data_IF_840989796686
#
_entry.id   IF_840989796686
#
_cell.length_a   1.000
_cell.length_b   1.000
_cell.length_c   1.000
_cell.angle_alpha   90.00
_cell.angle_beta   90.00
_cell.angle_gamma   90.00
#
_symmetry.space_group_name_H-M   'P 1'
#
loop_
_entity.id
_entity.type
_entity.pdbx_description
1 polymer ?
#
# COMPACT_ATOMS: atom_id res chain seq x y z
N UNK A 1 5.09 22.68 -7.75
CA UNK A 1 5.44 21.78 -6.29
C UNK A 1 4.82 22.52 -5.44
N UNK A 2 4.23 21.37 -4.66
CA UNK A 2 3.43 21.57 -3.71
C UNK A 2 4.65 21.57 -2.08
N UNK A 3 5.81 21.90 -2.35
CA UNK A 3 6.50 22.40 -1.28
C UNK A 3 6.85 21.09 -0.04
N UNK A 4 6.34 20.20 0.03
CA UNK A 4 6.64 18.74 0.74
C UNK A 4 8.03 17.48 0.09
N UNK A 5 8.03 16.63 0.32
CA UNK A 5 9.45 15.58 0.33
C UNK A 5 8.83 14.44 0.42
N UNK A 6 8.59 13.26 -0.16
CA UNK A 6 8.67 11.69 0.07
C UNK A 6 9.50 11.57 1.71
N UNK A 7 9.54 10.64 2.73
CA UNK A 7 10.99 10.35 3.28
C UNK A 7 11.72 9.14 2.69
N UNK A 8 13.07 9.33 2.82
CA UNK A 8 14.15 8.32 1.80
C UNK A 8 14.77 7.53 2.59
N UNK A 9 14.97 6.54 2.50
CA UNK A 9 15.81 5.34 2.89
C UNK A 9 17.45 5.50 2.33
N UNK A 10 18.36 5.77 2.74
CA UNK A 10 19.56 5.54 2.16
C UNK A 10 20.95 4.22 2.82
N UNK A 11 21.10 3.73 2.08
CA UNK A 11 22.14 2.64 1.84
C UNK A 11 23.48 2.79 1.36
N UNK A 12 24.53 2.12 1.74
CA UNK A 12 25.47 2.12 1.22
C UNK A 12 26.37 0.49 1.42
N UNK A 13 26.29 0.06 -0.04
CA UNK A 13 27.11 -1.50 0.32
C UNK A 13 28.68 -1.43 -0.16
N UNK A 14 28.95 -0.17 -0.71
CA UNK A 14 30.77 -0.27 -0.89
C UNK A 14 30.60 1.11 -0.84
N UNK A 15 32.09 1.41 -0.06
CA UNK A 15 32.59 2.98 -0.30
C UNK A 15 33.60 3.26 -0.57
N UNK A 16 33.92 3.11 -2.32
CA UNK A 16 35.26 2.84 -2.53
C UNK A 16 36.09 4.32 -2.11
N UNK A 17 35.12 5.42 -2.54
CA UNK A 17 35.82 6.67 -2.71
C UNK A 17 35.97 7.47 -1.31
N UNK A 18 35.15 7.07 -0.25
CA UNK A 18 35.27 7.39 1.28
C UNK A 18 34.28 8.28 1.37
N UNK A 19 32.97 8.60 0.47
CA UNK A 19 32.05 9.70 0.60
C UNK A 19 30.71 8.89 0.20
N UNK A 20 30.76 7.74 -0.12
CA UNK A 20 29.60 7.04 -0.48
C UNK A 20 28.27 7.62 -0.25
N UNK A 21 28.09 7.97 1.30
CA UNK A 21 27.00 7.86 2.55
C UNK A 21 26.79 10.09 2.45
N UNK A 22 27.50 10.48 1.93
CA UNK A 22 27.58 11.29 1.85
C UNK A 22 26.80 12.17 0.24
N UNK A 23 27.12 11.57 -0.65
CA UNK A 23 26.63 11.65 -1.78
C UNK A 23 25.14 11.21 -2.20
N UNK A 24 25.14 9.97 -0.85
CA UNK A 24 23.68 9.35 -1.33
C UNK A 24 22.42 10.45 -0.24
N UNK A 25 23.19 11.04 0.50
CA UNK A 25 22.51 11.94 1.42
C UNK A 25 22.13 13.14 0.86
N UNK A 26 23.43 13.74 -0.28
CA UNK A 26 23.07 15.02 -1.24
C UNK A 26 22.02 14.71 -2.01
N UNK A 27 21.88 13.03 -2.63
CA UNK A 27 20.96 12.94 -3.56
C UNK A 27 19.29 12.83 -3.17
N UNK A 28 19.60 12.53 -1.95
CA UNK A 28 18.13 12.18 -1.48
C UNK A 28 17.20 13.60 -1.13
N UNK A 29 18.19 14.36 -0.46
CA UNK A 29 17.95 16.03 -0.45
C UNK A 29 17.53 16.67 -1.76
N UNK A 30 18.11 16.50 -2.72
CA UNK A 30 17.88 17.05 -4.25
C UNK A 30 16.86 16.27 -4.70
N UNK A 31 16.37 15.30 -4.26
CA UNK A 31 14.75 14.90 -4.82
C UNK A 31 13.89 15.17 -3.77
N UNK A 32 14.26 15.76 -2.32
CA UNK A 32 13.03 16.60 -1.70
C UNK A 32 12.82 15.45 -0.27
N UNK A 33 13.15 14.29 -0.16
CA UNK A 33 13.76 13.52 1.05
C UNK A 33 13.96 14.31 2.25
N UNK A 34 15.50 15.30 2.03
CA UNK A 34 15.68 16.03 2.95
C UNK A 34 14.55 16.98 4.15
N UNK A 35 13.87 16.94 3.38
CA UNK A 35 12.51 17.71 3.68
C UNK A 35 11.53 17.11 4.49
N UNK A 36 11.79 15.95 4.56
CA UNK A 36 10.66 15.03 6.13
C UNK A 36 11.47 14.20 6.76
N UNK A 37 12.55 13.35 5.90
CA UNK A 37 13.91 12.95 6.71
C UNK A 37 14.06 12.12 5.57
N UNK A 38 15.88 11.61 6.38
CA UNK A 38 16.20 10.40 5.91
C UNK A 38 16.75 9.56 6.75
N UNK A 39 16.55 8.25 6.71
CA UNK A 39 17.20 7.26 7.25
C UNK A 39 17.58 6.77 7.04
N UNK A 40 19.27 6.08 7.20
CA UNK A 40 20.24 5.10 6.71
C UNK A 40 19.87 4.09 6.60
N UNK A 41 19.65 2.87 5.99
CA UNK A 41 19.63 1.38 6.25
C UNK A 41 20.97 0.67 5.82
N UNK A 42 20.89 -0.58 5.55
CA UNK A 42 21.03 -1.25 4.22
C UNK A 42 20.48 -2.07 3.50
N UNK A 43 21.44 -2.31 2.60
CA UNK A 43 20.26 -3.00 1.29
C UNK A 43 19.75 -4.60 1.75
N UNK A 44 19.86 -5.09 2.98
CA UNK A 44 19.06 -6.20 3.20
C UNK A 44 17.34 -5.35 3.64
N UNK A 45 17.84 -4.86 4.62
CA UNK A 45 16.85 -3.64 5.58
C UNK A 45 15.76 -3.39 4.30
N UNK A 46 16.12 -3.06 3.80
CA UNK A 46 15.56 -2.06 2.04
C UNK A 46 14.47 -3.23 1.62
N UNK A 47 15.43 -3.75 0.87
CA UNK A 47 14.59 -4.94 -0.07
C UNK A 47 13.93 -5.74 0.95
N UNK A 48 14.26 -6.67 1.89
CA UNK A 48 13.62 -7.58 2.63
C UNK A 48 12.24 -6.32 3.07
N UNK A 49 12.39 -5.49 4.00
CA UNK A 49 10.99 -4.28 4.56
C UNK A 49 10.42 -3.70 3.72
N UNK A 50 10.48 -3.36 2.15
CA UNK A 50 9.82 -2.62 1.18
C UNK A 50 8.75 -3.73 0.43
N UNK A 51 9.48 -5.05 0.07
CA UNK A 51 9.07 -6.02 -0.43
C UNK A 51 7.97 -6.74 0.39
N UNK A 52 8.08 -7.18 1.41
CA UNK A 52 7.59 -7.12 2.48
C UNK A 52 5.84 -6.26 2.74
N UNK A 53 6.31 -5.01 2.75
CA UNK A 53 5.41 -4.13 2.89
C UNK A 53 4.04 -4.03 1.86
N UNK A 54 4.98 -3.79 0.66
CA UNK A 54 3.64 -3.94 -0.40
C UNK A 54 3.27 -4.88 -0.62
N UNK A 55 3.67 -6.27 -0.44
CA UNK A 55 2.99 -7.81 -0.41
C UNK A 55 1.44 -7.62 0.27
N UNK A 56 2.13 -7.66 2.05
CA UNK A 56 1.10 -7.77 3.11
C UNK A 56 0.31 -6.68 3.49
N UNK A 57 0.75 -5.48 2.92
CA UNK A 57 -0.11 -4.59 3.83
C UNK A 57 -0.61 -3.35 2.10
N UNK A 58 0.76 -2.56 1.87
CA UNK A 58 0.34 -1.56 1.39
C UNK A 58 -0.53 -1.77 -0.28
N UNK A 59 -0.12 -2.59 -0.85
CA UNK A 59 -0.31 -2.80 -2.15
C UNK A 59 -1.62 -4.38 -1.87
N UNK A 60 -0.94 -5.68 -1.81
CA UNK A 60 -1.53 -6.61 -2.00
C UNK A 60 -2.89 -6.72 -0.92
N UNK A 61 -2.64 -6.77 0.85
CA UNK A 61 -3.46 -6.76 1.63
C UNK A 61 -4.01 -5.56 1.85
N UNK A 62 -3.75 -4.27 1.63
CA UNK A 62 -4.95 -3.28 1.09
C UNK A 62 -6.50 -3.81 0.49
N UNK A 63 -5.57 -3.83 -1.62
CA UNK A 63 -6.57 -4.33 -2.45
C UNK A 63 -7.40 -4.98 -2.16
N UNK A 64 -7.06 -6.60 -1.56
CA UNK A 64 -7.76 -7.55 -0.96
C UNK A 64 -8.67 -7.39 -0.25
N UNK A 65 -8.22 -6.64 0.73
CA UNK A 65 -9.32 -6.32 1.90
C UNK A 65 -10.82 -5.53 1.28
N UNK A 66 -10.45 -4.40 0.74
CA UNK A 66 -10.93 -3.69 0.13
C UNK A 66 -11.98 -4.26 -1.04
N UNK A 67 -11.49 -5.48 -1.65
CA UNK A 67 -12.13 -6.16 -2.70
C UNK A 67 -12.91 -7.18 -2.00
N UNK A 68 -12.78 -7.76 -0.82
CA UNK A 68 -13.35 -9.00 -0.32
C UNK A 68 -14.67 -8.41 0.30
N UNK A 69 -14.29 -6.69 1.38
CA UNK A 69 -15.29 -5.62 2.07
C UNK A 69 -16.64 -5.52 0.71
N UNK A 70 -16.16 -5.17 -0.73
CA UNK A 70 -16.91 -4.61 -1.82
C UNK A 70 -17.90 -5.46 -1.98
N UNK A 71 -17.29 -7.06 -2.50
CA UNK A 71 -17.75 -8.18 -2.48
C UNK A 71 -19.17 -8.60 -1.33
N UNK A 72 -18.46 -8.57 -0.27
CA UNK A 72 -19.65 -9.14 1.04
C UNK A 72 -20.40 -8.53 0.80
N UNK A 73 -20.94 -6.94 0.53
CA UNK A 73 -21.60 -6.12 0.97
C UNK A 73 -22.32 -5.97 -0.89
N UNK A 74 -21.87 -6.20 -1.69
CA UNK A 74 -22.45 -6.40 -3.04
C UNK A 74 -23.77 -7.81 -2.90
N UNK A 75 -22.70 -8.82 -2.75
CA UNK A 75 -23.52 -10.09 -2.57
C UNK A 75 -24.55 -10.25 -1.50
N UNK A 76 -24.50 -9.72 -0.43
CA UNK A 76 -25.67 -9.23 0.40
C UNK A 76 -26.94 -8.87 -0.13
N UNK A 77 -26.32 -8.15 -1.31
CA UNK A 77 -27.72 -7.28 -2.41
C UNK A 77 -27.63 -5.97 -1.60
N UNK A 78 -26.63 -4.97 -1.54
CA UNK A 78 -26.36 -3.85 -1.23
C UNK A 78 -26.34 -3.17 -2.84
N UNK A 79 -26.27 -1.87 -2.96
CA UNK A 79 -25.85 -1.35 -4.37
C UNK A 79 -24.49 -0.81 -4.02
N UNK A 80 -23.65 -1.40 -5.19
CA UNK A 80 -22.57 -1.18 -5.66
C UNK A 80 -21.98 0.38 -5.30
N UNK A 81 -22.77 0.92 -5.83
CA UNK A 81 -21.89 2.36 -5.01
C UNK A 81 -21.96 2.68 -3.56
N UNK A 82 -23.14 2.38 -3.08
CA UNK A 82 -23.05 2.86 -1.65
C UNK A 82 -21.80 1.14 -1.43
N UNK A 83 -21.76 0.44 -1.17
CA UNK A 83 -20.24 -0.59 -1.10
C UNK A 83 -19.00 0.43 -1.51
N UNK A 84 -18.81 0.58 -2.69
CA UNK A 84 -17.84 1.74 -3.28
C UNK A 84 -17.64 2.53 -2.15
N UNK A 85 -18.30 3.34 -1.55
CA UNK A 85 -17.91 4.56 -0.88
C UNK A 85 -17.55 4.02 0.09
N UNK A 86 -18.34 3.00 0.96
CA UNK A 86 -18.05 2.55 2.64
C UNK A 86 -16.40 2.07 2.50
N UNK A 87 -16.20 0.75 1.19
CA UNK A 87 -15.18 0.71 1.67
C UNK A 87 -14.18 0.87 1.13
N UNK A 88 -13.68 1.73 -0.17
CA UNK A 88 -13.03 2.02 -0.81
C UNK A 88 -12.68 4.01 -0.61
N UNK A 89 -13.81 4.45 -0.96
CA UNK A 89 -13.72 5.61 -0.95
C UNK A 89 -13.24 6.74 0.11
N UNK A 90 -14.40 5.90 1.57
CA UNK A 90 -14.02 6.63 2.99
C UNK A 90 -12.46 5.62 3.64
N UNK A 91 -11.88 4.95 2.73
CA UNK A 91 -10.95 4.29 3.22
C UNK A 91 -9.86 5.46 3.28
N UNK A 92 -9.75 6.47 2.34
CA UNK A 92 -8.75 7.48 2.20
C UNK A 92 -8.77 8.56 3.36
N UNK A 93 -9.99 8.44 3.82
CA UNK A 93 -10.07 9.44 5.04
C UNK A 93 -9.82 8.59 6.74
N UNK A 94 -9.53 7.64 6.53
CA UNK A 94 -8.94 6.82 7.83
C UNK A 94 -7.66 6.74 7.69
N UNK A 95 -7.34 6.81 6.65
CA UNK A 95 -6.03 6.45 6.63
C UNK A 95 -4.77 7.87 6.44
N UNK A 96 -5.97 9.29 5.86
CA UNK A 96 -5.07 10.29 6.00
C UNK A 96 -5.58 10.84 7.79
N UNK A 97 -6.23 10.58 8.45
CA UNK A 97 -6.38 10.57 9.69
C UNK A 97 -5.47 9.49 10.39
N UNK A 98 -4.91 8.74 10.18
CA UNK A 98 -3.94 7.33 10.75
C UNK A 98 -2.59 8.59 10.50
N UNK A 99 -2.55 8.80 9.15
CA UNK A 99 -1.04 9.46 9.01
C UNK A 99 -0.67 10.76 9.75
N UNK A 100 -2.16 11.87 9.66
CA UNK A 100 -1.83 12.92 10.46
C UNK A 100 -1.34 12.99 11.99
N UNK A 101 -1.76 11.50 13.15
CA UNK A 101 -1.65 11.59 13.99
C UNK A 101 -1.78 9.65 14.71
N UNK A 102 -1.61 9.01 14.05
CA UNK A 102 -1.65 7.56 14.16
C UNK A 102 -3.30 7.25 14.49
N UNK A 103 -3.15 5.95 15.09
CA UNK A 103 -4.29 5.07 15.18
C UNK A 103 -5.48 5.55 16.57
N UNK A 104 -4.52 6.25 17.19
CA UNK A 104 -5.11 7.21 18.54
C UNK A 104 -6.22 7.82 17.90
N UNK A 105 -5.50 9.32 16.99
CA UNK A 105 -6.02 10.25 16.51
C UNK A 105 -7.22 9.90 15.89
N UNK A 106 -7.35 8.94 14.84
CA UNK A 106 -8.13 7.93 14.41
C UNK A 106 -9.17 8.03 15.31
N UNK A 107 -9.09 6.90 15.98
CA UNK A 107 -10.19 6.59 16.68
C UNK A 107 -10.81 7.78 17.56
N UNK A 108 -10.08 8.62 18.04
CA UNK A 108 -10.79 9.77 18.30
C UNK A 108 -11.71 10.31 17.75
N UNK A 109 -11.38 10.54 16.31
CA UNK A 109 -11.85 11.57 15.17
C UNK A 109 -13.45 10.70 14.71
N UNK A 110 -13.22 9.29 14.73
CA UNK A 110 -14.23 8.44 14.14
C UNK A 110 -15.54 8.40 15.98
N UNK A 111 -17.01 8.34 15.02
CA UNK A 111 -18.04 7.93 16.52
C UNK A 111 -17.67 6.60 17.17
N UNK A 112 -18.33 6.78 18.72
CA UNK A 112 -17.46 5.63 19.73
C UNK A 112 -18.49 4.33 19.19
N UNK A 113 -19.38 4.46 18.26
CA UNK A 113 -19.73 2.93 17.52
C UNK A 113 -19.03 2.19 16.46
N UNK A 114 -18.14 3.17 15.82
CA UNK A 114 -17.06 3.18 14.83
C UNK A 114 -16.20 2.39 15.68
N UNK A 115 -15.56 3.39 16.67
CA UNK A 115 -14.21 2.57 17.34
C UNK A 115 -14.89 1.09 17.91
N UNK A 116 -15.44 1.17 18.88
CA UNK A 116 -16.24 0.01 19.63
C UNK A 116 -16.49 -1.01 18.44
N UNK A 117 -17.33 -1.06 17.69
CA UNK A 117 -17.15 -1.69 16.15
C UNK A 117 -15.55 -2.51 15.80
N UNK A 118 -14.84 -1.87 15.55
CA UNK A 118 -13.57 -2.02 15.17
C UNK A 118 -12.91 -3.17 16.37
N UNK A 119 -12.47 -2.21 17.36
CA UNK A 119 -12.35 -3.00 18.50
C UNK A 119 -12.35 -4.68 18.68
N UNK A 120 -14.15 -4.70 18.55
CA UNK A 120 -14.36 -6.01 17.91
C UNK A 120 -14.20 -6.93 16.99
N UNK A 121 -14.13 -6.19 15.91
CA UNK A 121 -14.60 -6.77 14.43
C UNK A 121 -13.05 -6.82 13.86
N UNK A 122 -12.34 -6.05 13.92
CA UNK A 122 -10.89 -5.84 13.76
C UNK A 122 -10.44 -7.17 13.53
N UNK A 123 -10.01 -8.07 14.79
CA UNK A 123 -8.93 -9.20 15.49
C UNK A 123 -9.92 -10.63 14.78
N UNK A 124 -11.14 -10.02 14.43
CA UNK A 124 -11.86 -11.21 13.17
C UNK A 124 -11.83 -11.19 12.00
N UNK A 125 -11.44 -10.34 11.78
CA UNK A 125 -10.71 -9.99 10.34
C UNK A 125 -9.57 -10.08 9.92
N UNK A 126 -8.35 -9.27 10.69
CA UNK A 126 -6.79 -9.69 10.99
C UNK A 126 -6.44 -10.27 12.27
N UNK A 127 -6.90 -12.06 11.53
CA UNK A 127 -6.57 -12.65 13.13
C UNK A 127 -4.98 -13.19 12.83
N UNK A 128 -5.33 -14.74 13.96
CA UNK A 128 -3.62 -15.26 14.43
C UNK A 128 -3.23 -15.83 12.93
N UNK A 129 -3.99 -16.22 11.94
CA UNK A 129 -3.77 -16.83 10.83
C UNK A 129 -3.40 -15.72 9.90
N UNK A 130 -4.20 -14.37 9.57
CA UNK A 130 -3.27 -13.72 9.03
C UNK A 130 -2.18 -13.01 9.48
N UNK A 131 -1.85 -12.73 10.50
CA UNK A 131 0.16 -12.77 11.02
C UNK A 131 0.31 -13.72 10.52
N UNK A 132 0.34 -15.09 10.85
CA UNK A 132 1.14 -16.66 10.19
C UNK A 132 1.64 -16.31 8.66
N UNK A 133 0.34 -15.59 8.44
CA UNK A 133 0.63 -15.74 6.53
C UNK A 133 1.50 -14.68 5.95
N UNK A 134 1.53 -13.24 7.13
CA UNK A 134 2.50 -12.33 6.66
C UNK A 134 3.46 -13.11 7.12
N UNK A 135 3.59 -13.56 8.28
CA UNK A 135 5.35 -14.23 8.58
C UNK A 135 5.51 -15.19 7.58
N UNK A 136 4.97 -16.07 6.54
CA UNK A 136 5.41 -17.05 5.31
C UNK A 136 5.84 -16.26 4.79
N UNK A 137 5.05 -14.88 4.44
CA UNK A 137 5.63 -14.08 3.09
C UNK A 137 7.05 -13.41 3.42
N UNK A 138 6.93 -12.83 4.64
CA UNK A 138 8.58 -12.41 4.99
C UNK A 138 9.63 -13.49 4.64
N UNK A 139 9.61 -14.73 5.12
CA UNK A 139 10.06 -15.64 5.11
C UNK A 139 10.58 -16.19 3.58
N UNK A 140 9.38 -16.10 2.74
CA UNK A 140 9.57 -16.36 1.12
C UNK A 140 10.43 -15.15 0.44
N UNK A 141 9.77 -14.26 0.89
CA UNK A 141 11.09 -12.86 0.71
C UNK A 141 12.72 -13.03 1.48
N UNK A 142 12.62 -13.36 2.28
CA UNK A 142 14.35 -13.52 2.92
C UNK A 142 15.06 -15.14 2.25
N UNK A 143 13.98 -15.79 2.65
CA UNK A 143 14.97 -17.02 1.44
C UNK A 143 15.08 -16.69 -0.08
N UNK A 144 14.36 -16.06 -0.69
CA UNK A 144 14.45 -15.34 -2.24
C UNK A 144 13.29 -16.46 -2.49
N UNK A 145 12.41 -16.77 -2.38
CA UNK A 145 11.61 -17.95 -2.92
C UNK A 145 10.59 -16.83 -4.03
N UNK A 146 10.27 -15.55 -3.40
CA UNK A 146 9.58 -14.42 -4.27
C UNK A 146 10.52 -14.06 -5.22
N UNK A 147 11.69 -13.85 -5.22
CA UNK A 147 12.52 -12.90 -6.18
C UNK A 147 12.71 -14.07 -7.23
N UNK A 148 12.91 -15.45 -7.12
CA UNK A 148 13.01 -16.17 -8.08
C UNK A 148 11.82 -16.88 -8.99
N UNK A 149 10.75 -16.44 -8.30
CA UNK A 149 9.23 -16.21 -9.44
C UNK A 149 9.54 -14.85 -10.22
N UNK A 150 9.65 -13.77 -9.31
CA UNK A 150 9.55 -12.30 -9.95
C UNK A 150 10.47 -12.69 -10.92
N UNK A 151 11.77 -12.99 -10.70
CA UNK A 151 12.51 -12.84 -11.88
C UNK A 151 12.19 -13.95 -13.33
N UNK A 152 11.59 -15.34 -12.80
CA UNK A 152 11.39 -16.60 -13.76
C UNK A 152 10.13 -15.62 -14.48
N UNK A 153 8.96 -14.87 -14.13
CA UNK A 153 7.95 -14.52 -14.44
C UNK A 153 8.26 -13.23 -15.63
N UNK A 154 9.56 -12.36 -15.04
CA UNK A 154 10.26 -11.11 -15.96
C UNK A 154 10.78 -11.78 -17.44
N UNK A 155 11.81 -13.03 -17.16
CA UNK A 155 12.33 -13.39 -17.85
C UNK A 155 11.13 -14.67 -19.40
N UNK A 156 10.03 -14.35 -18.59
CA UNK A 156 9.03 -15.22 -19.41
C UNK A 156 7.74 -14.19 -19.71
N UNK A 157 8.35 -13.28 -20.29
CA UNK A 157 7.70 -11.71 -20.76
C UNK A 157 6.66 -11.36 -19.80
N UNK A 158 6.93 -11.42 -18.71
CA UNK A 158 5.57 -10.57 -17.52
C UNK A 158 3.72 -11.27 -17.69
N UNK A 159 3.81 -12.49 -18.46
CA UNK A 159 2.49 -13.28 -18.48
C UNK A 159 1.68 -13.73 -17.15
N UNK A 160 2.50 -13.80 -16.39
CA UNK A 160 1.87 -13.86 -15.26
C UNK A 160 1.39 -12.83 -14.38
N UNK A 161 2.01 -11.37 -14.61
CA UNK A 161 2.02 -10.12 -14.17
C UNK A 161 0.80 -9.29 -14.83
N UNK A 162 1.05 -10.06 -16.24
CA UNK A 162 -0.12 -9.13 -17.62
C UNK A 162 -1.81 -10.13 -16.54
N UNK A 163 -1.84 -11.55 -16.87
CA UNK A 163 -3.29 -12.11 -16.81
C UNK A 163 -3.57 -11.58 -15.18
N UNK A 164 -3.16 -11.26 -14.07
CA UNK A 164 -3.33 -10.66 -13.05
C UNK A 164 -4.00 -9.97 -13.07
N UNK A 165 -2.90 -8.14 -14.07
CA UNK A 165 -3.49 -7.05 -14.23
C UNK A 165 -4.54 -6.74 -15.27
N UNK A 166 -5.01 -7.67 -15.98
CA UNK A 166 -6.16 -8.44 -16.70
C UNK A 166 -7.21 -8.48 -15.67
N UNK A 167 -7.30 -9.44 -14.72
CA UNK A 167 -8.33 -9.99 -13.83
C UNK A 167 -8.38 -8.83 -13.05
N UNK A 168 -7.83 -8.05 -12.18
CA UNK A 168 -7.96 -6.86 -11.65
C UNK A 168 -8.54 -5.63 -12.03
N UNK A 169 -8.73 -5.24 -13.55
CA UNK A 169 -8.95 -4.56 -14.08
C UNK A 169 -10.58 -4.83 -14.24
N UNK A 170 -10.56 -5.85 -14.97
CA UNK A 170 -12.08 -6.51 -14.68
C UNK A 170 -12.99 -6.81 -13.35
N UNK A 171 -13.10 -6.29 -12.14
CA UNK A 171 -13.57 -6.52 -10.69
C UNK A 171 -14.67 -5.40 -10.75
N UNK A 172 -15.53 -5.92 -10.50
CA UNK A 172 -16.83 -4.76 -10.87
C UNK A 172 -16.26 -3.73 -9.94
N UNK A 173 -15.33 -3.89 -8.95
CA UNK A 173 -15.35 -2.62 -7.96
C UNK A 173 -15.11 -1.21 -8.98
N UNK A 174 -14.02 -1.98 -9.80
CA UNK A 174 -13.06 -0.93 -11.08
C UNK A 174 -14.42 0.08 -12.02
N UNK A 175 -15.22 -1.34 -12.31
CA UNK A 175 -16.47 -0.33 -13.29
C UNK A 175 -17.33 1.17 -12.44
N UNK A 176 -17.97 0.57 -10.98
CA UNK A 176 -18.11 1.61 -10.21
C UNK A 176 -17.51 2.40 -9.84
N UNK A 177 -16.36 1.94 -9.53
CA UNK A 177 -15.60 3.24 -9.26
C UNK A 177 -14.89 4.27 -9.89
N UNK A 178 -15.05 3.89 -11.36
CA UNK A 178 -14.86 4.71 -12.57
C UNK A 178 -16.03 5.60 -12.79
N UNK A 179 -17.23 5.00 -13.00
CA UNK A 179 -18.37 6.09 -12.80
C UNK A 179 -18.53 7.11 -11.62
N UNK A 180 -18.20 6.61 -10.27
CA UNK A 180 -17.87 7.15 -9.42
C UNK A 180 -16.90 8.79 -9.46
N UNK A 181 -15.88 8.30 -9.61
CA UNK A 181 -14.95 9.26 -9.96
C UNK A 181 -14.88 10.03 -10.54
N UNK A 182 -15.62 9.93 -12.29
CA UNK A 182 -16.27 10.31 -12.50
C UNK A 182 -17.14 12.19 -12.96
N UNK A 183 -17.82 11.89 -11.52
CA UNK A 183 -18.85 12.24 -11.22
C UNK A 183 -18.25 13.60 -9.96
N UNK A 184 -16.87 13.28 -9.79
CA UNK A 184 -16.29 14.22 -8.38
C UNK A 184 -14.90 14.99 -9.16
N UNK A 185 -15.57 16.40 -9.35
CA UNK A 185 -14.64 17.40 -9.83
C UNK A 185 -13.01 17.42 -8.96
N UNK A 186 -13.31 17.00 -8.12
CA UNK A 186 -12.10 17.36 -7.28
C UNK A 186 -10.71 16.35 -7.04
N UNK A 187 -11.65 14.70 -7.56
CA UNK A 187 -10.69 13.45 -7.67
C UNK A 187 -9.63 13.48 -8.79
N UNK A 188 -9.84 14.35 -10.39
CA UNK A 188 -9.25 13.93 -11.13
C UNK A 188 -8.05 14.62 -11.43
N UNK A 189 -7.40 13.61 -11.13
CA UNK A 189 -5.59 13.30 -11.40
C UNK A 189 -5.84 12.51 -12.51
N UNK A 190 -5.56 12.71 -13.64
CA UNK A 190 -5.20 12.35 -14.70
C UNK A 190 -3.55 11.15 -14.34
N UNK A 191 -3.68 10.12 -14.70
CA UNK A 191 -2.50 9.05 -14.29
C UNK A 191 -1.61 9.89 -15.08
N UNK A 192 -0.35 10.81 -14.91
CA UNK A 192 0.59 11.62 -15.67
C UNK A 192 1.76 10.65 -14.77
N UNK A 193 2.17 9.89 -15.63
CA UNK A 193 3.37 9.13 -15.20
C UNK A 193 3.96 8.80 -13.93
N UNK A 194 3.89 7.82 -13.49
CA UNK A 194 4.08 7.00 -12.16
C UNK A 194 4.35 7.93 -10.90
N UNK A 195 3.07 7.65 -10.26
CA UNK A 195 2.77 7.70 -8.77
C UNK A 195 3.78 7.15 -8.15
#
# INVERSE_FOLDING_TARGET
>A
VKGGGVPCLVAVHQDASGKAMELGLSYCSAIGGGRSGIIETNFRQECETDLFGEQAVLCGGATELVQAGFETLVQAGYQPEVAYFEVLHELKLIVDLMYEGGIARMNYSVSDTAEFGGYLSGPRVIDADTKKRMEQILAEIQDGTFVKRLVANVEGGNSELEALRKKNAEHPIEVTGKKLRDLMSWVDRPITETA
#
